data_IF_802738336994
#
_entry.id   IF_802738336994
#
_cell.length_a   1.000
_cell.length_b   1.000
_cell.length_c   1.000
_cell.angle_alpha   90.00
_cell.angle_beta   90.00
_cell.angle_gamma   90.00
#
_symmetry.space_group_name_H-M   'P 1'
#
loop_
_entity.id
_entity.type
_entity.pdbx_description
1 polymer ?
#
# COMPACT_ATOMS: atom_id res chain seq x y z
N UNK A 1 -29.06 14.14 5.98
CA UNK A 1 -28.13 13.02 7.12
C UNK A 1 -26.71 13.07 5.67
N UNK A 2 -25.97 13.11 6.17
CA UNK A 2 -24.26 13.06 4.78
C UNK A 2 -24.47 11.76 4.50
N UNK A 3 -24.52 11.28 3.48
CA UNK A 3 -24.56 9.66 2.74
C UNK A 3 -23.01 9.18 2.65
N UNK A 4 -22.38 8.22 2.76
CA UNK A 4 -21.05 7.88 2.15
C UNK A 4 -20.83 8.37 0.28
N UNK A 5 -19.72 8.65 0.06
CA UNK A 5 -19.28 8.77 -1.22
C UNK A 5 -19.64 7.63 -2.28
N UNK A 6 -20.14 7.47 -3.13
CA UNK A 6 -20.00 6.01 -4.51
C UNK A 6 -18.37 5.99 -4.74
N UNK A 7 -18.04 4.76 -4.63
CA UNK A 7 -16.94 4.43 -5.37
C UNK A 7 -17.25 3.51 -6.67
N UNK A 8 -16.92 4.37 -8.03
CA UNK A 8 -17.13 3.59 -9.35
C UNK A 8 -15.50 3.36 -9.67
N UNK A 9 -15.96 1.75 -10.00
CA UNK A 9 -13.77 1.62 -10.45
C UNK A 9 -14.26 1.59 -12.53
N UNK A 10 -13.40 2.71 -12.99
CA UNK A 10 -13.78 3.04 -14.17
C UNK A 10 -13.19 1.76 -14.75
N UNK A 11 -11.86 1.77 -14.82
CA UNK A 11 -11.06 0.76 -15.12
C UNK A 11 -9.70 0.11 -14.65
N UNK A 12 -9.47 -1.20 -14.49
CA UNK A 12 -7.95 -1.32 -13.80
C UNK A 12 -6.94 -2.35 -15.23
N UNK A 13 -5.97 -2.63 -14.99
CA UNK A 13 -4.52 -3.09 -15.38
C UNK A 13 -4.08 -3.83 -14.51
N UNK A 14 -2.89 -4.89 -15.12
CA UNK A 14 -1.93 -5.14 -14.24
C UNK A 14 -1.04 -4.56 -13.12
N UNK A 15 -0.89 -3.07 -13.35
CA UNK A 15 -0.31 -2.57 -12.52
C UNK A 15 -0.91 -1.44 -11.85
N UNK A 16 -2.35 -1.23 -12.61
CA UNK A 16 -3.08 0.15 -11.98
C UNK A 16 -4.67 0.19 -11.60
N UNK A 17 -5.29 1.13 -11.15
CA UNK A 17 -6.92 1.03 -10.87
C UNK A 17 -7.23 2.49 -11.11
N UNK A 18 -7.88 2.81 -12.06
CA UNK A 18 -8.89 3.77 -12.29
C UNK A 18 -10.06 4.00 -11.72
N UNK A 19 -10.65 4.33 -10.62
CA UNK A 19 -11.98 5.05 -10.18
C UNK A 19 -12.55 6.50 -9.88
N UNK A 20 -13.54 6.65 -9.80
CA UNK A 20 -14.48 7.98 -9.44
C UNK A 20 -14.69 7.83 -8.00
N UNK A 21 -15.03 8.91 -7.88
CA UNK A 21 -15.82 9.32 -6.21
C UNK A 21 -16.82 10.05 -6.98
N UNK A 22 -18.19 9.86 -6.51
CA UNK A 22 -19.05 10.77 -6.62
C UNK A 22 -20.13 10.86 -4.96
N UNK A 23 -20.41 12.29 -4.89
CA UNK A 23 -21.50 12.55 -3.80
C UNK A 23 -22.95 12.55 -4.59
N UNK A 24 -23.61 11.69 -4.22
CA UNK A 24 -25.48 11.64 -4.50
C UNK A 24 -26.55 12.85 -4.43
N UNK A 25 -25.54 13.66 -3.27
CA UNK A 25 -26.38 14.94 -2.66
C UNK A 25 -25.41 16.20 -3.27
N UNK A 26 -26.28 16.97 -3.30
CA UNK A 26 -25.75 18.40 -4.03
C UNK A 26 -24.72 19.30 -2.90
N UNK A 27 -24.46 18.56 -1.83
CA UNK A 27 -23.74 19.05 -0.39
C UNK A 27 -22.14 19.53 -1.30
N UNK A 28 -21.66 20.42 -0.77
CA UNK A 28 -20.30 21.02 -1.50
C UNK A 28 -19.23 20.01 -0.58
N UNK A 29 -18.36 19.40 -1.72
CA UNK A 29 -17.59 18.53 -1.02
C UNK A 29 -15.61 18.73 -0.84
N UNK A 30 -15.11 19.61 -0.59
CA UNK A 30 -13.66 20.08 -0.52
C UNK A 30 -13.06 18.98 -0.63
N UNK A 31 -13.17 17.71 0.05
CA UNK A 31 -12.27 16.50 -0.69
C UNK A 31 -12.79 15.06 -0.26
N UNK A 32 -11.75 14.50 -0.52
CA UNK A 32 -11.78 13.16 -0.14
C UNK A 32 -10.55 12.46 0.43
N UNK A 33 -10.65 11.58 1.33
CA UNK A 33 -9.66 10.94 1.79
C UNK A 33 -9.69 9.59 1.54
N UNK A 34 -9.10 9.04 0.44
CA UNK A 34 -9.01 7.57 -0.05
C UNK A 34 -7.78 6.49 0.88
N UNK A 35 -8.07 5.47 1.39
CA UNK A 35 -7.00 4.13 1.33
C UNK A 35 -7.53 3.33 0.65
N UNK A 36 -6.44 2.51 0.06
CA UNK A 36 -6.31 1.57 -0.41
C UNK A 36 -5.25 0.19 -0.19
N UNK A 37 -6.23 -0.76 0.40
CA UNK A 37 -5.58 -1.80 0.85
C UNK A 37 -4.78 -2.75 -0.04
N UNK A 38 -3.80 -3.43 0.51
CA UNK A 38 -3.22 -4.79 -0.10
C UNK A 38 -2.99 -6.13 0.93
N UNK A 39 -3.22 -7.12 1.01
CA UNK A 39 -2.64 -8.14 1.82
C UNK A 39 -1.24 -8.38 1.16
N UNK A 40 -0.26 -8.21 1.61
CA UNK A 40 1.61 -7.88 1.72
C UNK A 40 1.61 -9.64 1.68
N UNK A 41 1.73 -10.29 2.72
CA UNK A 41 1.62 -11.54 3.63
C UNK A 41 0.72 -12.15 4.15
N UNK A 42 0.50 -13.36 4.41
CA UNK A 42 -0.53 -13.84 5.43
C UNK A 42 -1.19 -13.20 6.68
N UNK A 43 0.28 -12.90 7.08
CA UNK A 43 -0.45 -11.87 8.41
C UNK A 43 -0.04 -10.45 8.03
N UNK A 44 0.14 -9.17 7.57
CA UNK A 44 0.57 -7.95 7.09
C UNK A 44 -0.42 -7.30 5.82
N UNK A 45 -1.06 -7.01 5.76
CA UNK A 45 -2.11 -5.62 5.73
C UNK A 45 -1.39 -4.64 5.27
N UNK A 46 -1.00 -3.36 3.90
CA UNK A 46 -0.35 -2.81 3.91
C UNK A 46 -1.72 -1.41 3.25
N UNK A 47 -1.25 -0.18 3.48
CA UNK A 47 -1.90 0.45 2.70
C UNK A 47 -1.46 2.04 2.16
N UNK A 48 -1.79 2.96 1.03
CA UNK A 48 -1.36 3.81 0.76
C UNK A 48 -2.42 4.91 0.88
N UNK A 49 -2.41 5.90 1.62
CA UNK A 49 -3.34 7.07 1.41
C UNK A 49 -3.72 7.80 0.23
N UNK A 50 -4.48 8.27 -0.18
CA UNK A 50 -4.76 9.74 -0.83
C UNK A 50 -5.45 10.65 -0.67
N UNK A 51 -5.18 11.60 -0.52
CA UNK A 51 -6.11 12.98 -0.39
C UNK A 51 -6.30 13.91 -2.11
N UNK A 52 -7.76 13.70 -2.19
CA UNK A 52 -8.12 13.95 -3.09
C UNK A 52 -8.58 15.63 -3.41
N UNK A 53 -8.82 16.52 -3.81
CA UNK A 53 -9.41 17.64 -4.33
C UNK A 53 -11.08 18.04 -4.79
N UNK A 54 -11.77 17.87 -3.74
CA UNK A 54 -13.59 17.61 -3.94
C UNK A 54 -13.66 18.33 -5.39
N UNK A 55 -13.13 18.80 -6.94
CA UNK A 55 -13.42 19.14 -7.48
C UNK A 55 -12.46 17.98 -8.72
N UNK A 56 -11.97 17.01 -8.35
CA UNK A 56 -11.14 15.76 -8.88
C UNK A 56 -11.70 14.15 -8.94
N UNK A 57 -13.18 13.98 -9.52
CA UNK A 57 -13.91 12.71 -8.93
C UNK A 57 -13.26 11.77 -9.62
N UNK A 58 -12.12 12.20 -10.75
CA UNK A 58 -11.33 10.76 -11.01
C UNK A 58 -10.33 10.83 -10.75
N UNK A 59 -10.02 9.49 -10.24
CA UNK A 59 -8.21 9.12 -9.88
C UNK A 59 -8.00 7.93 -10.71
N UNK A 60 -6.35 7.47 -11.13
CA UNK A 60 -5.76 6.79 -11.01
C UNK A 60 -4.31 6.49 -10.42
N UNK A 61 -4.51 5.16 -10.03
CA UNK A 61 -3.48 4.92 -9.09
C UNK A 61 -2.64 3.69 -9.60
N UNK A 62 -1.27 3.82 -9.94
CA UNK A 62 -0.08 3.12 -10.93
C UNK A 62 0.71 2.11 -9.39
N UNK A 63 1.75 1.52 -10.05
CA UNK A 63 2.59 0.72 -8.83
C UNK A 63 1.74 -0.29 -8.43
N UNK A 64 0.83 -0.89 -8.56
CA UNK A 64 -0.22 -2.00 -8.20
C UNK A 64 0.86 -3.23 -8.51
N UNK A 65 0.81 -4.39 -7.89
CA UNK A 65 0.75 -5.86 -7.96
C UNK A 65 0.10 -6.51 -8.94
N UNK A 66 0.29 -6.91 -9.70
CA UNK A 66 -0.48 -7.53 -10.86
C UNK A 66 -1.45 -8.71 -10.15
N UNK A 67 -2.57 -9.39 -10.46
CA UNK A 67 -3.21 -10.28 -10.06
C UNK A 67 -3.10 -10.04 -8.07
N UNK A 68 -3.35 -9.10 -8.06
CA UNK A 68 -3.69 -8.72 -6.34
C UNK A 68 -4.80 -8.18 -6.02
N UNK A 69 -5.61 -8.30 -5.24
CA UNK A 69 -6.71 -7.73 -4.13
C UNK A 69 -6.85 -6.73 -3.77
N UNK A 70 -7.53 -5.55 -4.05
CA UNK A 70 -7.23 -4.32 -3.17
C UNK A 70 -8.43 -4.42 -2.66
N UNK A 71 -8.69 -3.37 -1.72
CA UNK A 71 -9.82 -2.81 -1.12
C UNK A 71 -9.51 -1.27 -1.14
N UNK A 72 -10.29 -0.26 -1.96
CA UNK A 72 -10.47 0.78 -1.75
C UNK A 72 -11.88 1.19 -1.13
N UNK A 73 -11.02 2.68 -0.01
CA UNK A 73 -12.35 2.83 1.06
C UNK A 73 -12.15 4.48 1.40
N UNK A 74 -13.03 5.06 1.00
CA UNK A 74 -13.46 6.49 1.05
C UNK A 74 -14.88 7.27 1.69
N UNK A 75 -13.54 8.29 2.26
CA UNK A 75 -14.84 9.43 2.76
C UNK A 75 -14.53 10.83 2.45
N UNK A 76 -15.63 11.66 2.54
CA UNK A 76 -15.61 12.81 1.93
C UNK A 76 -15.68 13.88 3.42
N UNK A 77 -14.95 15.06 3.12
CA UNK A 77 -14.75 16.02 3.23
C UNK A 77 -15.78 16.76 3.42
N UNK A 78 -16.76 17.68 3.84
CA UNK A 78 -18.01 18.35 3.17
C UNK A 78 -18.28 19.63 3.89
N UNK A 79 -18.40 20.39 3.78
CA UNK A 79 -19.09 21.46 4.99
C UNK A 79 -20.04 21.48 5.94
N UNK A 80 -20.98 20.12 5.75
CA UNK A 80 -21.52 19.82 6.79
C UNK A 80 -20.77 18.89 8.05
N UNK A 81 -19.52 18.55 7.48
CA UNK A 81 -18.88 17.48 8.39
C UNK A 81 -18.21 16.61 7.74
N UNK A 82 -17.66 15.39 8.17
CA UNK A 82 -16.83 13.98 7.39
C UNK A 82 -18.27 13.13 6.87
N UNK A 83 -18.07 12.12 5.64
CA UNK A 83 -19.17 11.68 5.38
C UNK A 83 -18.83 10.16 6.36
N UNK A 84 -19.83 9.39 6.32
CA UNK A 84 -19.54 7.59 6.69
C UNK A 84 -18.65 7.42 5.48
N UNK A 85 -17.63 6.39 5.56
CA UNK A 85 -16.78 5.73 4.86
C UNK A 85 -17.57 4.74 3.87
N UNK A 86 -17.22 4.55 2.56
CA UNK A 86 -17.52 3.72 1.67
C UNK A 86 -16.43 2.50 1.09
N UNK A 87 -16.80 1.72 0.77
CA UNK A 87 -15.43 0.66 0.04
C UNK A 87 -15.77 0.13 -0.96
N UNK A 88 -15.35 -0.14 -2.14
CA UNK A 88 -15.05 -1.85 -3.03
C UNK A 88 -13.72 -2.17 -3.27
N UNK A 89 -14.01 -3.34 -3.63
CA UNK A 89 -12.76 -4.70 -3.77
C UNK A 89 -12.73 -4.90 -5.51
N UNK A 90 -11.49 -4.58 -5.68
CA UNK A 90 -10.98 -4.70 -6.91
C UNK A 90 -9.87 -5.72 -7.29
N UNK A 91 -9.73 -7.13 -8.63
CA UNK A 91 -8.31 -7.40 -8.59
C UNK A 91 -7.35 -6.88 -9.36
N UNK A 92 -6.25 -6.82 -9.73
CA UNK A 92 -5.69 -6.27 -10.66
C UNK A 92 -5.46 -7.22 -11.93
N UNK A 93 -5.00 -7.04 -12.97
CA UNK A 93 -5.21 -8.53 -14.08
C UNK A 93 -3.95 -8.68 -14.09
N UNK A 94 -3.34 -9.05 -15.09
CA UNK A 94 -1.77 -10.44 -15.61
C UNK A 94 -1.89 -11.47 -14.59
N UNK A 95 -0.60 -11.35 -14.34
CA UNK A 95 -0.26 -12.86 -12.99
C UNK A 95 0.67 -12.40 -12.63
N UNK A 96 0.32 -12.63 -10.91
CA UNK A 96 1.31 -12.64 -9.48
C UNK A 96 2.71 -12.69 -9.44
N UNK A 97 3.36 -11.47 -9.66
CA UNK A 97 4.76 -12.01 -9.79
C UNK A 97 5.34 -12.97 -8.83
N UNK A 98 6.26 -13.83 -9.28
CA UNK A 98 7.20 -14.69 -8.37
C UNK A 98 7.76 -13.46 -6.56
N UNK A 99 7.25 -14.65 -5.82
CA UNK A 99 7.63 -14.00 -3.89
C UNK A 99 8.90 -13.44 -4.22
N UNK A 100 9.51 -12.62 -3.87
CA UNK A 100 11.12 -12.37 -4.03
C UNK A 100 11.62 -13.33 -3.03
N UNK A 101 12.98 -14.04 -2.89
CA UNK A 101 13.53 -14.87 -1.92
C UNK A 101 14.49 -13.88 -1.77
N UNK A 102 14.82 -13.55 -0.18
CA UNK A 102 15.44 -12.99 0.87
C UNK A 102 16.89 -13.42 0.90
N UNK A 103 18.10 -12.75 0.70
CA UNK A 103 19.49 -13.58 1.68
C UNK A 103 19.67 -11.86 2.35
N UNK A 104 19.39 -11.78 3.59
CA UNK A 104 20.30 -11.40 4.21
C UNK A 104 21.80 -11.85 5.18
N UNK A 105 22.93 -10.83 4.68
CA UNK A 105 23.83 -11.33 5.36
C UNK A 105 24.57 -9.87 6.17
N UNK A 106 24.61 -10.18 7.67
CA UNK A 106 25.29 -9.13 8.56
C UNK A 106 26.81 -9.12 7.92
N UNK A 107 26.83 -7.51 7.78
CA UNK A 107 28.66 -7.47 7.11
C UNK A 107 29.28 -6.41 8.32
N UNK A 108 28.59 -5.86 8.93
CA UNK A 108 29.26 -5.77 10.64
C UNK A 108 28.42 -5.69 11.69
N UNK A 109 28.78 -5.03 12.68
CA UNK A 109 27.81 -5.12 14.15
C UNK A 109 26.26 -4.61 13.86
N UNK A 110 25.91 -3.35 13.04
CA UNK A 110 25.43 -2.66 12.44
C UNK A 110 24.82 -2.38 11.64
N UNK A 111 25.12 -3.15 10.73
CA UNK A 111 24.10 -3.65 9.24
C UNK A 111 24.27 -4.22 8.71
N UNK A 112 23.28 -4.88 8.26
CA UNK A 112 22.65 -5.79 7.35
C UNK A 112 22.87 -5.53 5.54
N UNK A 113 23.53 -6.21 4.73
CA UNK A 113 23.38 -6.25 3.43
C UNK A 113 21.81 -7.72 3.30
N UNK A 114 21.01 -6.91 2.37
CA UNK A 114 20.16 -7.62 2.22
C UNK A 114 20.05 -7.55 0.74
N UNK A 115 19.82 -8.98 -0.39
CA UNK A 115 19.74 -9.05 -1.37
C UNK A 115 18.76 -9.97 -1.78
N UNK A 116 17.91 -9.59 -2.87
CA UNK A 116 16.92 -10.68 -3.39
C UNK A 116 16.42 -10.68 -5.02
N UNK A 117 15.85 -11.76 -5.01
CA UNK A 117 15.24 -12.23 -6.18
C UNK A 117 13.79 -11.13 -6.77
N UNK A 118 13.84 -11.18 -7.76
CA UNK A 118 12.26 -10.68 -8.51
C UNK A 118 12.19 -9.86 -9.64
N UNK A 119 11.28 -9.56 -10.15
CA UNK A 119 11.00 -8.29 -11.19
C UNK A 119 11.79 -6.85 -11.07
N UNK A 120 11.87 -6.74 -12.25
CA UNK A 120 12.49 -5.09 -12.29
C UNK A 120 11.34 -4.28 -12.94
N UNK A 121 12.15 -3.12 -12.14
CA UNK A 121 10.93 -2.34 -12.78
C UNK A 121 10.06 -1.87 -11.43
N UNK A 122 9.90 -2.17 -10.03
CA UNK A 122 8.93 -2.67 -9.30
C UNK A 122 9.67 -1.86 -7.73
N UNK A 123 9.23 -0.92 -7.03
CA UNK A 123 9.88 -1.03 -5.70
C UNK A 123 9.01 -2.17 -4.58
N UNK A 124 10.86 -2.38 -4.04
CA UNK A 124 10.58 -3.28 -2.99
C UNK A 124 10.49 -3.12 -1.41
N UNK A 125 9.40 -3.25 -0.34
CA UNK A 125 10.02 -2.43 0.99
C UNK A 125 10.77 -3.78 1.66
N UNK A 126 11.46 -3.50 2.43
CA UNK A 126 11.95 -4.40 3.33
C UNK A 126 11.62 -4.17 4.60
N UNK A 127 11.11 -4.85 5.57
CA UNK A 127 10.56 -5.22 6.85
C UNK A 127 11.79 -5.79 7.85
N UNK A 128 11.86 -5.16 8.89
CA UNK A 128 12.55 -5.58 9.86
C UNK A 128 12.21 -5.66 11.34
N UNK A 129 12.58 -6.52 12.35
CA UNK A 129 11.82 -6.74 13.50
C UNK A 129 12.88 -7.05 14.47
N UNK A 130 13.00 -7.44 15.57
CA UNK A 130 13.48 -8.51 16.55
C UNK A 130 12.84 -9.16 16.97
N UNK A 131 11.07 -8.95 16.70
CA UNK A 131 10.06 -10.13 17.02
C UNK A 131 9.15 -10.47 16.09
N UNK A 132 8.87 -11.42 15.83
CA UNK A 132 7.45 -11.85 15.01
C UNK A 132 6.44 -11.05 15.42
N UNK A 133 6.49 -10.20 16.55
CA UNK A 133 4.91 -9.63 17.18
C UNK A 133 5.42 -8.61 16.43
N UNK A 134 6.29 -7.67 16.59
CA UNK A 134 6.88 -6.41 15.83
C UNK A 134 6.72 -6.42 14.81
N UNK A 135 7.67 -7.43 13.64
CA UNK A 135 7.18 -7.69 12.04
C UNK A 135 5.88 -6.98 11.82
N UNK A 136 5.02 -7.93 12.69
CA UNK A 136 3.91 -7.63 12.07
C UNK A 136 2.78 -6.77 12.64
N UNK A 137 3.26 -5.94 13.64
CA UNK A 137 2.53 -4.74 14.34
C UNK A 137 3.10 -3.27 13.47
N UNK A 138 4.33 -3.22 13.82
CA UNK A 138 5.53 -2.03 13.99
C UNK A 138 6.57 -2.17 13.63
N UNK A 139 7.07 -2.57 12.28
CA UNK A 139 8.39 -3.16 11.67
C UNK A 139 8.69 -1.63 11.68
N UNK A 140 10.37 -2.10 11.24
CA UNK A 140 11.32 -0.80 10.96
C UNK A 140 10.97 -1.29 9.29
N UNK A 141 11.15 -0.30 8.26
CA UNK A 141 11.14 -0.67 7.23
C UNK A 141 12.04 0.26 5.83
N UNK A 142 12.32 0.16 5.17
CA UNK A 142 13.23 1.02 3.83
C UNK A 142 12.64 0.58 2.54
N UNK A 143 12.54 0.97 1.39
CA UNK A 143 12.06 0.87 0.19
C UNK A 143 13.25 0.94 -1.05
N UNK A 144 13.68 0.83 -1.72
CA UNK A 144 14.05 0.53 -3.10
C UNK A 144 13.93 0.35 -4.08
N UNK A 145 14.34 0.28 -5.29
CA UNK A 145 14.07 0.01 -6.62
C UNK A 145 15.19 -1.02 -7.28
N UNK A 146 16.38 -0.50 -6.04
CA UNK A 146 17.21 -1.84 -6.76
C UNK A 146 16.83 -3.03 -6.20
N UNK A 147 17.79 -4.42 -6.14
CA UNK A 147 17.57 -5.70 -5.66
C UNK A 147 18.56 -6.17 -4.64
N UNK A 148 19.05 -4.80 -4.17
CA UNK A 148 19.64 -4.97 -2.93
C UNK A 148 19.69 -3.65 -1.91
N UNK A 149 20.11 -3.75 -0.74
CA UNK A 149 19.81 -2.63 0.14
C UNK A 149 20.57 -2.78 1.33
N UNK A 150 21.80 -1.95 2.13
CA UNK A 150 22.37 -2.26 3.31
C UNK A 150 21.49 -1.58 4.07
N UNK A 151 21.14 -2.54 5.15
CA UNK A 151 19.81 -1.72 6.68
C UNK A 151 20.98 -1.41 7.16
N UNK A 152 20.51 -0.44 8.71
CA UNK A 152 21.55 -0.03 9.60
C UNK A 152 20.05 -0.61 10.35
N UNK A 153 21.00 -1.40 11.79
CA UNK A 153 20.41 -2.20 12.59
C UNK A 153 20.46 -1.77 14.07
N UNK A 154 20.40 -1.37 14.90
CA UNK A 154 20.77 -1.52 16.60
C UNK A 154 21.38 -2.62 17.18
N UNK A 155 21.83 -2.43 17.98
CA UNK A 155 22.91 -3.31 18.32
C UNK A 155 22.80 -4.71 18.92
N UNK A 156 23.39 -6.07 18.33
CA UNK A 156 23.72 -7.31 19.17
C UNK A 156 22.55 -8.16 19.32
N UNK A 157 21.27 -7.97 18.35
CA UNK A 157 19.81 -8.40 18.40
C UNK A 157 19.52 -9.24 17.26
N UNK A 158 18.58 -10.46 17.26
CA UNK A 158 19.12 -11.16 16.35
C UNK A 158 17.54 -10.24 15.56
N UNK A 159 17.84 -10.05 13.94
CA UNK A 159 16.69 -9.05 13.27
C UNK A 159 16.02 -10.34 12.36
N UNK A 160 14.67 -10.21 12.53
CA UNK A 160 13.74 -10.93 10.90
C UNK A 160 13.51 -9.87 10.04
N UNK A 161 14.28 -10.65 8.79
CA UNK A 161 13.74 -9.92 7.68
C UNK A 161 12.94 -10.34 6.84
N UNK A 162 11.90 -9.21 6.43
CA UNK A 162 10.81 -9.62 5.07
C UNK A 162 10.85 -8.57 4.01
N UNK A 163 10.94 -8.89 2.88
CA UNK A 163 10.80 -8.46 1.32
C UNK A 163 9.40 -8.46 0.50
#
# INVERSE_FOLDING_TARGET
VIPPPVIHIESYSEDSISFSLKMTTNIKVSGYVVNIYWTFDTHRQEKRTLVIEGEKSIQKVANLTAHTPYEISAWAKTELGDSPLSFVHVVTSGTRPASPSLKAKAINQTAVECSWTGPRNVVYGIFYATSFLELYRSPQNSTTSAHNITVLVQRDEQYLFLV
#
